data_IF_030897894194
#
_entry.id   IF_030897894194
#
_cell.length_a   1.000
_cell.length_b   1.000
_cell.length_c   1.000
_cell.angle_alpha   90.00
_cell.angle_beta   90.00
_cell.angle_gamma   90.00
#
_symmetry.space_group_name_H-M   'P 1'
#
loop_
_entity.id
_entity.type
_entity.pdbx_description
1 polymer ?
#
# COMPACT_ATOMS: atom_id res chain seq x y z
N UNK A 1 12.62 -11.06 14.04
CA UNK A 1 12.20 -10.17 12.54
C UNK A 1 10.69 -9.86 12.32
N UNK A 2 10.26 -10.60 13.20
CA UNK A 2 8.66 -10.37 12.36
C UNK A 2 8.26 -9.41 12.89
N UNK A 3 8.51 -8.02 13.45
CA UNK A 3 8.07 -6.73 14.14
C UNK A 3 8.93 -6.03 12.72
N UNK A 4 9.59 -6.02 11.89
CA UNK A 4 10.04 -5.58 10.83
C UNK A 4 9.18 -5.43 9.47
N UNK A 5 8.92 -4.58 8.72
CA UNK A 5 8.53 -3.99 7.70
C UNK A 5 9.35 -3.55 6.64
N UNK A 6 9.18 -3.70 5.42
CA UNK A 6 9.87 -2.11 4.49
C UNK A 6 8.95 -1.02 4.10
N UNK A 7 9.57 -0.31 3.86
CA UNK A 7 9.11 1.14 3.52
C UNK A 7 8.01 0.66 2.32
N UNK A 8 6.69 1.68 2.04
CA UNK A 8 6.22 1.40 0.59
C UNK A 8 6.90 1.66 -0.62
N UNK A 9 7.07 0.56 -1.53
CA UNK A 9 7.36 1.05 -2.27
C UNK A 9 7.23 0.30 -3.62
N UNK A 10 6.68 1.08 -5.13
CA UNK A 10 5.60 0.35 -5.39
C UNK A 10 6.18 -0.18 -7.02
N UNK A 11 6.18 -1.30 -7.87
CA UNK A 11 6.50 -1.55 -8.84
C UNK A 11 5.78 -0.88 -9.63
N UNK A 12 6.99 0.01 -10.47
CA UNK A 12 6.88 1.13 -11.36
C UNK A 12 7.71 2.53 -10.63
N UNK A 13 7.45 1.95 -9.36
CA UNK A 13 9.26 2.78 -9.08
C UNK A 13 10.56 2.13 -8.94
N UNK A 14 10.00 0.91 -8.26
CA UNK A 14 11.42 -0.36 -8.67
C UNK A 14 10.71 -1.03 -10.36
N UNK A 15 12.00 -1.69 -10.42
CA UNK A 15 11.35 -2.71 -11.60
C UNK A 15 11.10 -4.26 -10.78
N UNK A 16 10.14 -4.77 -11.60
CA UNK A 16 9.43 -5.99 -10.94
C UNK A 16 10.84 -6.89 -10.38
N UNK A 17 11.75 -6.78 -10.78
CA UNK A 17 12.99 -7.95 -10.14
C UNK A 17 13.39 -7.54 -8.65
N UNK A 18 13.47 -6.10 -8.42
CA UNK A 18 14.11 -5.91 -7.16
C UNK A 18 12.68 -5.43 -6.15
N UNK A 19 11.16 -5.06 -7.01
CA UNK A 19 10.43 -5.47 -5.76
C UNK A 19 9.98 -6.71 -5.60
N UNK A 20 10.52 -7.72 -6.19
CA UNK A 20 9.60 -9.33 -5.97
C UNK A 20 11.20 -10.01 -5.09
N UNK A 21 12.31 -9.32 -5.24
CA UNK A 21 12.96 -9.22 -4.29
C UNK A 21 13.36 -9.24 -2.78
N UNK A 22 12.22 -7.87 -2.60
CA UNK A 22 12.60 -7.46 -1.82
C UNK A 22 11.29 -8.34 -1.27
N UNK A 23 10.38 -8.60 -1.50
CA UNK A 23 9.25 -9.57 -0.93
C UNK A 23 9.72 -10.43 -0.59
N UNK A 24 10.43 -11.34 -1.49
CA UNK A 24 10.70 -13.01 -0.82
C UNK A 24 11.94 -12.65 -0.07
N UNK A 25 12.67 -11.99 0.12
CA UNK A 25 13.90 -11.37 0.72
C UNK A 25 13.17 -11.10 2.27
N UNK A 26 12.21 -10.31 2.92
CA UNK A 26 11.54 -10.50 3.51
C UNK A 26 10.61 -11.01 4.16
N UNK A 27 9.81 -11.88 3.36
CA UNK A 27 9.14 -13.63 3.45
C UNK A 27 9.90 -14.66 4.12
N UNK A 28 11.04 -14.96 3.61
CA UNK A 28 12.49 -15.68 4.30
C UNK A 28 12.74 -14.85 5.60
N UNK A 29 13.03 -14.05 6.23
CA UNK A 29 13.02 -13.52 7.07
C UNK A 29 11.98 -12.87 8.02
N UNK A 30 11.07 -13.70 7.93
CA UNK A 30 9.68 -13.71 8.49
C UNK A 30 9.11 -12.09 9.07
N UNK A 31 9.81 -10.65 7.77
CA UNK A 31 9.07 -10.11 8.04
C UNK A 31 8.14 -9.79 6.86
N UNK A 32 7.90 -8.44 7.11
CA UNK A 32 6.71 -7.76 5.85
C UNK A 32 7.14 -6.77 5.04
N UNK A 33 6.92 -7.14 3.60
CA UNK A 33 7.13 -6.26 2.71
C UNK A 33 5.47 -5.22 2.12
N UNK A 34 5.98 -4.30 1.96
CA UNK A 34 5.08 -3.28 1.75
C UNK A 34 4.67 -2.94 -0.11
N UNK A 35 3.67 -3.39 -0.46
CA UNK A 35 3.20 -3.43 -2.05
C UNK A 35 3.61 -2.04 -2.66
N UNK A 36 3.35 -1.10 -1.63
CA UNK A 36 3.31 0.26 -2.35
C UNK A 36 1.84 0.55 -3.09
N UNK A 37 1.44 1.49 -3.02
CA UNK A 37 0.30 2.28 -4.10
C UNK A 37 0.05 1.35 -5.68
N UNK A 38 0.69 1.00 -6.04
CA UNK A 38 1.03 0.34 -7.68
C UNK A 38 -0.18 -0.96 -7.60
N UNK A 39 0.24 -1.77 -7.03
CA UNK A 39 -0.52 -2.97 -7.17
C UNK A 39 0.54 -4.01 -7.07
N UNK A 40 -0.30 -5.16 -7.37
CA UNK A 40 0.73 -6.47 -7.96
C UNK A 40 0.24 -7.58 -8.96
N UNK A 41 1.25 -8.30 -9.39
CA UNK A 41 0.29 -9.63 -10.31
C UNK A 41 0.13 -10.28 -9.38
N UNK A 42 -0.72 -10.68 -9.99
CA UNK A 42 -1.63 -12.14 -9.38
C UNK A 42 -0.52 -13.29 -9.53
N UNK A 43 0.43 -13.56 -9.91
CA UNK A 43 0.69 -14.61 -9.85
C UNK A 43 2.07 -14.66 -8.90
N UNK A 44 2.28 -13.60 -8.18
CA UNK A 44 3.01 -13.09 -6.88
C UNK A 44 2.62 -13.53 -5.97
N UNK A 45 0.60 -14.13 -6.06
CA UNK A 45 0.23 -14.84 -5.05
C UNK A 45 0.02 -16.33 -4.93
N UNK A 46 1.13 -16.92 -5.96
CA UNK A 46 1.03 -18.48 -5.62
C UNK A 46 2.71 -18.69 -5.50
N UNK A 47 3.04 -19.43 -4.60
CA UNK A 47 4.47 -19.84 -4.18
C UNK A 47 4.96 -20.66 -5.09
N UNK A 48 6.67 -20.45 -5.49
CA UNK A 48 7.32 -20.99 -6.12
C UNK A 48 7.61 -22.27 -5.95
N UNK A 49 8.07 -22.94 -6.83
CA UNK A 49 8.50 -24.25 -6.83
C UNK A 49 9.86 -24.83 -5.40
N UNK A 50 10.31 -23.81 -5.54
CA UNK A 50 11.11 -23.76 -4.57
C UNK A 50 10.99 -22.88 -3.49
N UNK A 51 9.60 -22.81 -2.92
CA UNK A 51 9.19 -22.64 -1.49
C UNK A 51 9.28 -21.18 -0.94
N UNK A 52 9.55 -20.54 -2.22
CA UNK A 52 9.23 -19.12 -1.79
C UNK A 52 8.28 -17.74 -2.44
N UNK A 53 8.00 -16.75 -1.73
CA UNK A 53 7.20 -15.98 -2.32
C UNK A 53 7.53 -14.96 -2.32
N UNK A 54 6.81 -14.26 -3.52
CA UNK A 54 6.66 -13.04 -3.77
C UNK A 54 5.88 -12.19 -3.38
N UNK A 55 4.74 -12.59 -2.88
CA UNK A 55 3.75 -12.24 -2.16
C UNK A 55 4.35 -11.14 -0.99
N UNK A 56 4.01 -9.77 -1.39
CA UNK A 56 3.99 -8.64 -0.45
C UNK A 56 2.77 -9.01 1.11
N UNK A 57 3.04 -9.16 2.14
CA UNK A 57 2.33 -9.13 3.31
C UNK A 57 1.49 -7.91 3.57
N UNK A 58 1.85 -6.82 3.41
CA UNK A 58 1.20 -5.97 3.33
C UNK A 58 0.71 -5.13 2.10
N UNK A 59 -0.46 -5.03 1.80
CA UNK A 59 -1.25 -4.37 0.61
C UNK A 59 -1.45 -3.07 0.72
N UNK A 60 -0.88 -1.76 0.25
CA UNK A 60 -1.15 -1.10 0.40
C UNK A 60 -2.21 -0.22 -0.59
N UNK A 61 -3.16 0.71 0.02
CA UNK A 61 -4.26 1.40 -0.92
C UNK A 61 -3.99 2.90 -0.80
N UNK A 62 -3.88 4.17 -1.65
CA UNK A 62 -3.54 5.19 -1.98
C UNK A 62 -5.02 5.69 -2.56
N UNK A 63 -5.28 6.83 -2.32
CA UNK A 63 -6.80 7.99 -3.23
C UNK A 63 -6.81 7.22 -4.55
N UNK A 64 -5.96 7.02 -5.66
CA UNK A 64 -5.47 6.94 -6.74
C UNK A 64 -6.24 5.37 -7.38
N UNK A 65 -5.96 4.60 -5.78
CA UNK A 65 -6.56 2.81 -6.45
C UNK A 65 -5.49 1.61 -7.26
N UNK A 66 -4.96 2.38 -7.55
CA UNK A 66 -4.19 1.67 -8.70
C UNK A 66 -3.81 -0.01 -8.39
N UNK A 67 -4.65 -0.62 -9.34
CA UNK A 67 -4.17 -2.26 -9.27
C UNK A 67 -5.33 -2.38 -7.85
N UNK A 68 -5.89 -1.33 -7.49
CA UNK A 68 -6.71 -2.35 -5.91
C UNK A 68 -7.83 -3.75 -6.67
N UNK A 69 -7.87 -4.70 -5.94
CA UNK A 69 -8.69 -5.89 -6.91
C UNK A 69 -8.99 -6.36 -5.00
N UNK A 70 -10.30 -6.88 -5.69
CA UNK A 70 -10.55 -8.17 -4.58
C UNK A 70 -9.42 -9.45 -3.73
N UNK A 71 -9.27 -9.34 -4.89
CA UNK A 71 -8.25 -10.51 -5.35
C UNK A 71 -6.97 -9.95 -4.10
N UNK A 72 -6.70 -8.92 -5.03
CA UNK A 72 -4.81 -8.14 -4.30
C UNK A 72 -5.29 -8.36 -2.73
N UNK A 73 -6.80 -7.98 -2.24
CA UNK A 73 -6.90 -7.30 -0.79
C UNK A 73 -7.19 -8.97 -0.30
N UNK A 74 -7.61 -10.07 -0.76
CA UNK A 74 -7.94 -11.23 0.38
C UNK A 74 -6.61 -11.82 -0.28
N UNK A 75 -5.19 -10.88 -0.88
CA UNK A 75 -3.74 -12.25 -0.77
C UNK A 75 -2.91 -11.21 0.26
N UNK A 76 -3.60 -10.55 1.64
CA UNK A 76 -2.58 -10.18 2.30
C UNK A 76 -2.65 -10.56 4.30
N UNK A 77 -1.68 -10.00 4.56
CA UNK A 77 -1.95 -10.32 6.27
C UNK A 77 -2.93 -8.96 6.81
N UNK A 78 -2.00 -7.70 6.15
CA UNK A 78 -2.19 -6.52 6.11
C UNK A 78 -2.88 -5.37 5.14
N UNK A 79 -4.07 -4.50 5.44
CA UNK A 79 -3.95 -3.55 4.14
C UNK A 79 -3.73 -2.42 4.63
N UNK A 80 -2.97 -1.68 4.14
CA UNK A 80 -2.27 -0.47 4.68
C UNK A 80 -3.25 0.71 3.81
N UNK A 81 -3.82 1.73 4.49
CA UNK A 81 -4.77 2.77 3.95
C UNK A 81 -3.29 3.72 3.74
N UNK A 82 -3.30 4.33 2.67
CA UNK A 82 -1.87 5.83 2.57
C UNK A 82 -2.74 6.93 2.66
N UNK A 83 -2.49 7.89 4.05
CA UNK A 83 -3.44 9.14 3.70
C UNK A 83 -2.68 10.01 3.27
N UNK A 84 -1.17 9.84 3.24
CA UNK A 84 -0.24 10.86 2.73
C UNK A 84 1.34 10.52 2.40
N UNK A 85 2.31 11.17 1.94
CA UNK A 85 3.57 10.68 1.76
C UNK A 85 4.63 11.84 2.25
N UNK A 86 5.34 11.28 3.04
CA UNK A 86 6.12 12.50 3.85
C UNK A 86 7.11 13.14 2.85
N UNK A 87 7.65 11.99 2.19
CA UNK A 87 9.20 12.51 0.80
C UNK A 87 8.62 13.48 0.06
N UNK A 88 7.27 13.65 -0.29
CA UNK A 88 6.50 14.98 -1.31
C UNK A 88 5.27 15.33 -0.57
N UNK A 89 5.54 16.02 0.46
CA UNK A 89 4.53 16.55 0.74
C UNK A 89 4.00 17.65 0.33
N UNK A 90 2.55 18.23 -0.06
CA UNK A 90 1.98 18.79 -1.07
C UNK A 90 2.01 18.31 -2.47
N UNK A 91 2.89 17.75 -3.01
CA UNK A 91 3.18 17.19 -4.39
C UNK A 91 2.55 15.72 -4.70
N UNK A 92 2.26 14.75 -3.66
CA UNK A 92 2.06 13.70 -3.76
C UNK A 92 2.71 12.49 -4.85
N UNK A 93 2.68 11.63 -5.00
CA UNK A 93 3.23 10.39 -6.03
C UNK A 93 2.57 10.91 -7.59
N UNK A 94 3.99 10.52 -8.33
CA UNK A 94 4.00 10.96 -9.51
C UNK A 94 4.47 9.96 -10.49
N UNK A 95 4.33 8.89 -11.41
CA UNK A 95 4.81 7.82 -12.01
C UNK A 95 4.81 9.09 -13.39
N UNK A 96 5.86 9.19 -14.41
CA UNK A 96 5.98 9.66 -15.60
C UNK A 96 5.90 9.17 -16.48
N UNK A 97 4.62 9.31 -17.48
CA UNK A 97 4.29 8.83 -18.94
C UNK A 97 5.17 7.55 -19.26
N UNK A 98 6.66 7.74 -19.62
CA UNK A 98 7.36 6.99 -20.18
C UNK A 98 8.06 5.97 -19.31
N UNK A 99 7.56 5.70 -18.09
CA UNK A 99 7.82 4.45 -17.09
C UNK A 99 6.78 3.34 -16.95
N UNK A 100 5.55 4.02 -17.78
CA UNK A 100 4.42 3.51 -17.49
C UNK A 100 4.05 2.56 -18.70
N UNK A 101 5.02 1.91 -18.68
CA UNK A 101 4.73 0.67 -20.00
C UNK A 101 3.22 -0.24 -19.64
N UNK A 102 3.36 -1.13 -20.98
CA UNK A 102 2.23 -2.34 -21.10
C UNK A 102 1.54 -2.70 -19.98
N UNK A 103 2.93 -3.53 -19.00
CA UNK A 103 3.00 -4.35 -17.68
C UNK A 103 1.96 -3.13 -16.81
N UNK A 104 2.84 -2.23 -16.10
CA UNK A 104 2.47 -1.44 -15.17
C UNK A 104 0.80 -0.46 -15.38
N UNK A 105 0.79 -0.23 -16.84
CA UNK A 105 -0.67 0.28 -16.99
C UNK A 105 -1.64 -0.84 -17.02
N UNK A 106 -1.44 -2.57 -17.10
CA UNK A 106 -1.85 -3.78 -16.76
C UNK A 106 -2.38 -3.73 -15.22
N UNK A 107 -1.24 -3.39 -14.62
CA UNK A 107 -1.32 -3.85 -13.05
C UNK A 107 -1.90 -2.23 -12.50
N UNK A 108 -1.95 -1.22 -13.08
CA UNK A 108 -2.37 -0.26 -12.33
C UNK A 108 -3.88 -0.15 -12.93
N UNK A 109 -4.57 -1.12 -13.98
CA UNK A 109 -6.00 -0.48 -14.96
C UNK A 109 -5.82 0.71 -14.93
N UNK A 110 -4.67 1.28 -15.99
CA UNK A 110 -4.80 2.50 -16.71
C UNK A 110 -3.87 2.29 -18.09
N UNK A 111 -3.65 3.70 -18.63
CA UNK A 111 -3.42 3.47 -20.26
C UNK A 111 -1.58 3.84 -20.44
N UNK A 112 -0.74 2.72 -20.83
CA UNK A 112 0.51 2.81 -21.15
C UNK A 112 0.72 4.64 -21.68
N UNK A 113 1.84 4.89 -21.81
CA UNK A 113 2.45 6.13 -21.52
C UNK A 113 1.63 7.56 -21.26
N UNK A 114 0.68 6.92 -20.54
CA UNK A 114 0.05 8.21 -19.38
C UNK A 114 0.77 8.49 -18.28
N UNK A 115 1.26 9.65 -17.89
CA UNK A 115 1.51 9.98 -16.72
C UNK A 115 0.52 9.81 -15.65
N UNK A 116 0.82 9.07 -14.46
CA UNK A 116 -0.08 8.56 -13.23
C UNK A 116 0.11 9.37 -12.59
N UNK A 117 -0.69 10.70 -11.51
CA UNK A 117 -0.63 10.77 -10.36
C UNK A 117 -1.45 10.30 -9.24
N UNK A 118 -0.48 10.50 -8.25
CA UNK A 118 -1.66 10.24 -6.53
C UNK A 118 -1.70 11.01 -5.96
N UNK A 119 -2.88 11.65 -5.31
CA UNK A 119 -3.45 13.41 -4.80
C UNK A 119 -2.02 12.66 -3.78
N UNK A 120 -1.53 14.49 -3.19
CA UNK A 120 -0.82 14.47 -1.91
C UNK A 120 -1.47 13.94 -0.59
N UNK A 121 -3.02 14.27 -0.42
CA UNK A 121 -3.71 13.50 0.75
C UNK A 121 -4.55 12.64 -0.11
N UNK A 122 -5.01 12.27 0.74
CA UNK A 122 -6.00 10.94 0.62
C UNK A 122 -7.06 11.53 0.30
N UNK A 123 -7.68 11.76 -0.73
CA UNK A 123 -8.77 12.68 -1.33
C UNK A 123 -10.34 12.32 -0.95
N UNK A 124 -10.38 10.69 -0.91
CA UNK A 124 -11.46 10.49 -0.54
C UNK A 124 -11.95 10.41 1.18
N UNK A 125 -11.51 11.01 1.74
CA UNK A 125 -10.90 10.97 3.11
C UNK A 125 -11.15 12.59 3.66
N UNK A 126 -12.40 12.89 4.04
CA UNK A 126 -12.43 14.19 4.59
C UNK A 126 -12.71 14.59 6.21
N UNK A 127 -13.04 13.27 6.82
CA UNK A 127 -13.55 13.11 7.97
C UNK A 127 -12.87 11.80 8.41
N UNK A 128 -12.67 11.72 10.31
CA UNK A 128 -12.55 10.55 11.08
C UNK A 128 -13.47 9.57 10.50
N UNK A 129 -14.89 9.98 10.13
CA UNK A 129 -15.78 9.12 10.05
C UNK A 129 -15.85 8.05 8.78
N UNK A 130 -15.52 9.10 7.51
CA UNK A 130 -14.80 8.39 6.26
C UNK A 130 -14.05 7.21 6.46
N UNK A 131 -12.89 7.49 7.44
CA UNK A 131 -11.48 6.94 7.28
C UNK A 131 -12.23 5.34 8.22
N UNK A 132 -13.61 5.69 8.86
CA UNK A 132 -13.74 4.21 9.81
C UNK A 132 -15.11 3.93 9.08
N UNK A 133 -15.61 4.08 7.96
CA UNK A 133 -16.25 3.59 6.77
C UNK A 133 -14.78 2.51 6.04
N UNK A 134 -14.25 3.39 5.76
CA UNK A 134 -12.83 2.71 4.70
C UNK A 134 -12.44 1.40 5.91
N UNK A 135 -11.97 1.65 6.81
CA UNK A 135 -11.57 0.80 7.53
C UNK A 135 -12.50 -0.51 8.26
N UNK A 136 -14.09 -0.40 8.18
CA UNK A 136 -15.03 -1.09 8.03
C UNK A 136 -14.95 -2.04 7.01
N UNK A 137 -14.98 -1.25 5.91
CA UNK A 137 -15.34 -2.08 4.50
C UNK A 137 -14.28 -3.33 4.33
N UNK A 138 -12.98 -2.67 4.30
CA UNK A 138 -12.05 -2.89 3.77
C UNK A 138 -11.88 -4.73 5.20
N UNK A 139 -12.20 -4.43 6.39
CA UNK A 139 -12.43 -5.77 7.07
C UNK A 139 -13.37 -6.63 7.05
N UNK A 140 -14.59 -6.08 6.18
CA UNK A 140 -15.52 -7.15 5.53
C UNK A 140 -14.99 -7.59 4.15
N UNK A 141 -14.11 -7.24 3.41
CA UNK A 141 -13.28 -7.98 2.12
C UNK A 141 -12.39 -8.61 2.93
N UNK A 142 -11.53 -8.49 3.89
CA UNK A 142 -10.80 -9.55 3.97
C UNK A 142 -10.90 -9.19 5.46
N UNK A 143 -11.73 -10.52 6.59
CA UNK A 143 -11.70 -10.24 7.64
C UNK A 143 -10.34 -10.89 8.77
N UNK A 144 -10.01 -11.56 7.95
CA UNK A 144 -8.45 -11.89 8.28
C UNK A 144 -7.17 -10.51 8.48
N UNK A 145 -7.22 -10.15 7.11
CA UNK A 145 -6.60 -9.14 7.86
C UNK A 145 -6.47 -7.68 8.18
N UNK A 146 -5.48 -7.24 8.92
CA UNK A 146 -5.49 -6.22 10.20
C UNK A 146 -5.29 -4.93 9.29
N UNK A 147 -5.86 -3.78 9.26
CA UNK A 147 -6.15 -2.77 8.82
C UNK A 147 -5.47 -1.71 9.56
N UNK A 148 -4.38 -1.36 8.73
CA UNK A 148 -3.21 -0.19 9.01
C UNK A 148 -3.61 1.28 8.57
N UNK A 149 -3.13 2.06 8.92
CA UNK A 149 -3.36 3.34 8.46
C UNK A 149 -2.30 3.95 8.66
N UNK A 150 -1.35 4.79 7.22
CA UNK A 150 -0.29 5.36 7.39
C UNK A 150 -0.42 6.92 7.47
N UNK A 151 0.32 7.90 8.62
CA UNK A 151 -0.24 8.89 8.42
C UNK A 151 1.43 9.77 8.58
N UNK A 152 1.67 11.19 8.27
CA UNK A 152 3.08 11.57 8.12
C UNK A 152 3.31 12.15 9.42
N UNK A 153 4.26 12.05 10.09
CA UNK A 153 5.10 13.15 11.60
C UNK A 153 5.02 14.54 10.63
N UNK A 154 3.59 15.43 11.75
CA UNK A 154 3.76 16.50 11.97
C UNK A 154 3.78 16.91 12.98
N UNK A 155 3.08 18.00 13.42
CA UNK A 155 2.75 18.92 14.62
C UNK A 155 0.93 18.64 14.52
N UNK A 156 0.36 18.13 16.04
CA UNK A 156 -0.60 17.47 16.13
C UNK A 156 -1.34 15.91 15.78
N UNK A 157 0.04 15.30 14.92
CA UNK A 157 0.06 13.75 14.78
C UNK A 157 -0.82 12.94 15.92
N UNK A 158 -0.42 13.19 17.33
CA UNK A 158 -1.00 12.50 18.38
C UNK A 158 -2.35 12.40 18.52
N UNK A 159 -3.07 13.81 18.51
CA UNK A 159 -3.93 14.01 18.19
C UNK A 159 -4.97 13.01 16.73
N UNK A 160 -4.51 13.40 15.43
CA UNK A 160 -4.99 12.74 14.32
C UNK A 160 -5.00 11.13 14.61
N UNK A 161 -3.67 10.36 15.35
CA UNK A 161 -3.47 9.47 15.44
C UNK A 161 -4.76 8.56 16.78
N UNK A 162 -4.97 9.49 17.54
CA UNK A 162 -5.97 9.34 18.47
C UNK A 162 -7.55 9.12 17.94
N UNK A 163 -8.11 9.74 16.83
CA UNK A 163 -9.11 9.58 16.04
C UNK A 163 -8.88 8.67 15.28
N UNK A 164 -7.80 8.17 14.57
CA UNK A 164 -7.86 6.70 14.21
C UNK A 164 -7.63 5.51 14.60
N UNK A 165 -7.12 5.77 15.90
CA UNK A 165 -7.45 4.42 16.85
C UNK A 165 -9.25 4.40 17.39
N UNK A 166 -9.74 5.31 17.41
CA UNK A 166 -11.10 5.54 17.36
C UNK A 166 -11.93 4.93 15.83
N UNK A 167 -11.14 5.09 14.78
CA UNK A 167 -12.11 4.65 14.05
C UNK A 167 -11.91 2.95 13.70
N UNK A 168 -11.32 2.35 14.77
CA UNK A 168 -10.97 0.86 14.68
C UNK A 168 -9.90 0.20 13.87
N UNK A 169 -9.02 1.23 13.70
CA UNK A 169 -7.63 0.92 13.00
C UNK A 169 -6.78 -0.48 13.91
N UNK A 170 -6.24 -1.18 13.13
CA UNK A 170 -5.72 -2.23 14.21
C UNK A 170 -4.30 -1.89 13.99
N UNK A 171 -3.16 -0.97 13.33
CA UNK A 171 -2.36 -0.33 12.99
C UNK A 171 -2.22 1.04 12.68
N UNK A 172 -1.30 1.91 13.46
CA UNK A 172 -1.22 3.05 12.92
C UNK A 172 0.13 3.43 12.83
N UNK A 173 0.99 3.79 11.36
CA UNK A 173 2.43 3.83 11.13
C UNK A 173 2.57 5.32 11.03
N UNK A 174 3.03 5.99 11.72
CA UNK A 174 3.76 7.26 11.26
C UNK A 174 5.40 7.46 11.19
N UNK A 175 5.06 7.88 9.87
CA UNK A 175 5.86 7.41 8.67
C UNK A 175 6.83 9.06 8.98
N UNK A 176 8.27 9.02 8.59
CA UNK A 176 9.14 10.68 8.79
C UNK A 176 8.59 11.15 7.52
N UNK A 177 9.18 12.82 6.95
CA UNK A 177 8.97 13.19 5.62
C UNK A 177 10.14 13.76 5.50
#
# INVERSE_FOLDING_TARGET
>A
MKRFGSGSMSHGALSKEAHETLAMGMNRIKGASCSGEGGEDEERFKVLDNGDSANSRVKQIASARFGVTINYLNNCNEIEIKIAQGAKPGEGGQLPGFKVTEEIARLRHSTPGVTLISPPPHHDIYSIEDLAQLIYDLKQINPKARVGVKLVASSGIGTIAAGVAKAKADIILISGH
#
